data_IF_725663649095
#
_entry.id   IF_725663649095
#
_cell.length_a   1.000
_cell.length_b   1.000
_cell.length_c   1.000
_cell.angle_alpha   90.00
_cell.angle_beta   90.00
_cell.angle_gamma   90.00
#
_symmetry.space_group_name_H-M   'P 1'
#
loop_
_entity.id
_entity.type
_entity.pdbx_description
1 polymer ?
#
# COMPACT_ATOMS: atom_id res chain seq x y z
N UNK A 1 18.17 2.47 17.42
CA UNK A 1 16.48 2.97 17.84
C UNK A 1 16.40 3.92 16.35
N UNK A 2 15.15 4.02 16.03
CA UNK A 2 14.58 5.00 14.73
C UNK A 2 13.62 5.62 15.45
N UNK A 3 13.83 7.04 15.13
CA UNK A 3 12.03 7.66 15.52
C UNK A 3 12.01 8.48 13.57
N UNK A 4 10.43 8.06 13.79
CA UNK A 4 9.80 8.70 12.17
C UNK A 4 9.10 9.89 12.80
N UNK A 5 9.34 10.88 12.40
CA UNK A 5 8.83 12.26 12.51
C UNK A 5 7.88 12.79 11.58
N UNK A 6 6.58 13.04 11.75
CA UNK A 6 5.66 13.52 11.13
C UNK A 6 6.34 14.99 9.95
N UNK A 7 6.96 15.59 10.44
CA UNK A 7 7.72 16.45 9.46
C UNK A 7 8.51 15.20 8.10
N UNK A 8 8.42 13.88 8.32
CA UNK A 8 8.86 13.20 7.30
C UNK A 8 7.72 13.19 6.64
N UNK A 9 6.76 13.07 6.74
CA UNK A 9 5.61 12.95 5.77
C UNK A 9 5.12 14.18 4.96
N UNK A 10 5.32 15.05 4.86
CA UNK A 10 5.76 16.44 4.10
C UNK A 10 6.74 16.35 3.10
N UNK A 11 7.82 16.26 3.17
CA UNK A 11 8.53 15.50 2.35
C UNK A 11 8.33 14.32 1.25
N UNK A 12 7.76 13.74 1.73
CA UNK A 12 7.20 12.26 1.08
C UNK A 12 5.96 12.88 -0.02
N UNK A 13 5.05 13.76 0.86
CA UNK A 13 4.13 14.08 -0.07
C UNK A 13 4.55 15.32 -1.16
N UNK A 14 5.35 15.93 -0.86
CA UNK A 14 5.78 16.78 -2.01
C UNK A 14 6.69 15.90 -2.95
N UNK A 15 7.32 14.66 -2.67
CA UNK A 15 7.62 13.58 -3.50
C UNK A 15 6.73 12.74 -4.59
N UNK A 16 5.34 13.11 -3.93
CA UNK A 16 4.91 12.00 -4.17
C UNK A 16 3.69 12.89 -5.57
N UNK A 17 3.57 14.28 -5.26
CA UNK A 17 3.22 15.28 -6.44
C UNK A 17 3.46 15.15 -7.44
N UNK A 18 5.25 15.49 -7.10
CA UNK A 18 5.85 15.80 -8.17
C UNK A 18 5.69 13.69 -8.73
N UNK A 19 5.56 12.74 -8.40
CA UNK A 19 5.52 11.48 -9.37
C UNK A 19 5.04 11.70 -10.34
N UNK A 20 4.75 10.60 -11.24
CA UNK A 20 3.49 10.44 -12.21
C UNK A 20 2.71 9.58 -11.62
N UNK A 21 3.20 8.47 -10.75
CA UNK A 21 2.10 7.53 -9.39
C UNK A 21 1.06 8.29 -8.74
N UNK A 22 1.70 9.71 -8.40
CA UNK A 22 1.07 10.44 -7.14
C UNK A 22 1.02 9.65 -5.70
N UNK A 23 2.43 9.15 -6.12
CA UNK A 23 3.01 8.28 -4.60
C UNK A 23 4.43 8.66 -4.52
N UNK A 24 5.31 8.45 -3.16
CA UNK A 24 6.54 8.27 -3.27
C UNK A 24 6.25 7.24 -1.75
N UNK A 25 7.97 6.94 -1.91
CA UNK A 25 7.72 5.97 -0.33
C UNK A 25 8.98 6.02 0.40
N UNK A 26 9.06 5.64 1.50
CA UNK A 26 10.26 5.81 2.08
C UNK A 26 10.61 4.35 2.86
N UNK A 27 11.53 3.18 3.02
CA UNK A 27 11.63 2.11 3.06
C UNK A 27 12.34 2.37 4.59
N UNK A 28 11.60 1.52 5.52
CA UNK A 28 11.75 1.71 7.23
C UNK A 28 13.02 0.52 7.57
N UNK A 29 13.58 -0.78 6.30
CA UNK A 29 14.05 -1.22 5.97
C UNK A 29 15.59 -1.24 5.54
N UNK A 30 16.81 -1.59 6.17
CA UNK A 30 18.05 -1.33 5.05
C UNK A 30 18.38 -1.78 4.12
N UNK A 31 17.83 -3.24 3.73
CA UNK A 31 17.83 -3.99 2.80
C UNK A 31 16.83 -4.78 2.56
N UNK A 32 16.52 -4.89 1.21
CA UNK A 32 15.40 -5.60 0.71
C UNK A 32 15.88 -6.88 0.56
N UNK A 33 16.87 -7.59 1.43
CA UNK A 33 16.86 -9.21 2.07
C UNK A 33 16.27 -8.93 3.16
N UNK A 34 16.06 -8.28 4.24
CA UNK A 34 15.36 -8.32 5.26
C UNK A 34 14.25 -8.89 5.39
N UNK A 35 13.91 -10.06 6.37
CA UNK A 35 12.99 -11.12 6.05
C UNK A 35 11.40 -10.08 6.28
N UNK A 36 11.09 -9.26 6.56
CA UNK A 36 9.84 -8.38 6.76
C UNK A 36 10.74 -6.93 6.21
N UNK A 37 9.71 -6.38 4.66
CA UNK A 37 9.67 -5.04 4.90
C UNK A 37 8.94 -4.42 4.99
N UNK A 38 9.17 -3.25 5.24
CA UNK A 38 8.77 -2.22 5.84
C UNK A 38 8.36 -0.85 5.15
N UNK A 39 7.77 -0.03 4.67
CA UNK A 39 7.40 1.33 3.70
C UNK A 39 6.08 2.10 4.27
N UNK A 40 6.70 3.44 4.24
CA UNK A 40 5.50 4.43 4.32
C UNK A 40 5.60 4.59 2.95
N UNK A 41 4.19 4.79 2.73
CA UNK A 41 3.58 5.16 1.57
C UNK A 41 3.03 6.65 1.34
N UNK A 42 3.65 7.48 0.91
CA UNK A 42 2.77 8.50 1.02
C UNK A 42 2.27 8.80 -0.55
N UNK A 43 0.71 9.11 -0.43
CA UNK A 43 0.14 8.69 -1.56
C UNK A 43 -0.66 10.14 -1.75
N UNK A 44 -0.98 10.67 -2.52
CA UNK A 44 -1.78 12.54 -3.13
C UNK A 44 -3.30 11.55 -3.55
N UNK A 45 -4.15 12.51 -3.59
CA UNK A 45 -5.77 12.67 -4.15
C UNK A 45 -5.75 11.70 -5.99
N UNK A 46 -5.90 11.16 -5.91
CA UNK A 46 -5.90 10.17 -7.33
C UNK A 46 -4.80 9.24 -7.90
N UNK A 47 -3.85 9.21 -6.97
CA UNK A 47 -2.83 8.29 -6.70
C UNK A 47 -3.26 6.82 -6.70
N UNK A 48 -3.30 5.96 -7.94
CA UNK A 48 -3.89 4.44 -7.92
C UNK A 48 -2.93 3.23 -7.84
N UNK A 49 -3.20 2.31 -7.16
CA UNK A 49 -2.47 1.09 -7.29
C UNK A 49 -3.18 0.05 -7.80
N UNK A 50 -3.12 0.38 -8.90
CA UNK A 50 -3.85 -0.60 -10.08
C UNK A 50 -4.61 -2.31 -9.80
N UNK A 51 -5.39 -3.20 -9.73
CA UNK A 51 -5.54 -4.17 -9.07
C UNK A 51 -4.48 -5.16 -9.65
N UNK A 52 -4.01 -5.73 -8.09
CA UNK A 52 -2.67 -7.12 -8.11
C UNK A 52 -2.93 -7.94 -7.31
N UNK A 53 -1.85 -8.62 -6.90
CA UNK A 53 -1.95 -9.88 -5.69
C UNK A 53 -0.76 -10.18 -5.81
N UNK A 54 -0.15 -11.28 -4.00
CA UNK A 54 0.65 -11.99 -4.39
C UNK A 54 0.59 -13.33 -4.44
N UNK A 55 1.35 -13.88 -5.20
CA UNK A 55 0.91 -15.28 -6.06
C UNK A 55 1.47 -16.48 -4.92
N UNK A 56 2.91 -16.57 -4.38
CA UNK A 56 3.43 -17.29 -3.30
C UNK A 56 2.93 -17.36 -1.50
N UNK A 57 2.66 -18.41 -1.25
CA UNK A 57 2.17 -18.72 -0.22
C UNK A 57 2.24 -18.10 1.04
N UNK A 58 3.36 -17.38 1.19
CA UNK A 58 3.86 -16.75 2.35
C UNK A 58 3.63 -15.49 2.19
N UNK A 59 3.30 -14.68 0.64
CA UNK A 59 3.53 -13.24 0.55
C UNK A 59 2.27 -12.79 0.91
N UNK A 60 2.12 -12.39 2.25
CA UNK A 60 0.46 -11.80 3.51
C UNK A 60 1.56 -9.98 2.59
N UNK A 61 0.47 -9.63 2.94
CA UNK A 61 0.55 -7.95 2.68
C UNK A 61 -0.87 -6.92 4.22
N UNK A 62 -0.24 -6.09 4.91
CA UNK A 62 -0.87 -5.71 5.58
C UNK A 62 -0.51 -4.24 5.78
N UNK A 63 -1.77 -3.11 5.69
CA UNK A 63 -1.88 -1.88 5.46
C UNK A 63 -2.04 -1.02 6.69
N UNK A 64 -1.27 -0.11 7.59
CA UNK A 64 -1.88 1.04 8.68
C UNK A 64 -2.07 2.28 8.03
N UNK A 65 -3.17 2.84 8.23
CA UNK A 65 -3.25 3.80 7.48
C UNK A 65 -2.89 4.81 8.56
N UNK A 66 -1.69 6.25 8.28
CA UNK A 66 -1.55 6.85 9.51
C UNK A 66 -1.66 8.15 9.59
N UNK A 67 -2.49 8.46 8.25
CA UNK A 67 -3.38 9.72 8.29
C UNK A 67 -3.67 9.55 6.62
N UNK A 68 -5.10 10.79 6.62
CA UNK A 68 -6.10 10.82 5.49
C UNK A 68 -6.84 9.28 5.70
N UNK A 69 -6.82 9.45 4.08
CA UNK A 69 -8.40 8.06 3.70
C UNK A 69 -7.91 7.49 2.47
N UNK A 70 -7.42 5.90 2.51
CA UNK A 70 -7.35 5.36 1.10
C UNK A 70 -9.42 4.68 0.74
N UNK A 71 -9.33 4.08 -0.68
CA UNK A 71 -10.22 3.00 -0.79
C UNK A 71 -9.66 1.90 -1.00
N UNK A 72 -9.69 0.96 -0.32
CA UNK A 72 -9.78 -0.76 -1.04
C UNK A 72 -10.72 -1.19 -1.86
N UNK A 73 -10.07 -1.69 -2.70
CA UNK A 73 -11.21 -2.58 -3.42
C UNK A 73 -10.64 -3.98 -3.67
N UNK A 74 -11.55 -5.13 -3.64
CA UNK A 74 -10.96 -6.43 -3.41
C UNK A 74 -11.90 -6.97 -5.09
N UNK A 75 -11.23 -7.98 -5.22
CA UNK A 75 -11.23 -8.20 -7.26
C UNK A 75 -11.55 -9.76 -7.02
N UNK A 76 -12.45 -10.27 -7.50
CA UNK A 76 -12.79 -12.02 -7.74
C UNK A 76 -11.68 -11.74 -9.40
N UNK A 77 -11.46 -13.31 -9.45
CA UNK A 77 -10.56 -14.06 -10.48
C UNK A 77 -11.53 -13.32 -12.13
N UNK A 78 -12.54 -12.93 -11.78
CA UNK A 78 -13.06 -12.25 -13.59
C UNK A 78 -12.85 -11.03 -13.27
N UNK A 79 -12.69 -10.23 -12.57
CA UNK A 79 -12.59 -8.45 -12.28
C UNK A 79 -13.63 -8.14 -11.84
N UNK A 80 -14.57 -9.00 -11.16
CA UNK A 80 -15.33 -8.15 -10.52
C UNK A 80 -15.46 -7.62 -9.08
N UNK A 81 -15.69 -6.47 -8.85
CA UNK A 81 -15.87 -5.94 -7.03
C UNK A 81 -16.61 -7.44 -6.09
N UNK A 82 -15.69 -7.22 -5.32
CA UNK A 82 -16.03 -8.35 -4.02
C UNK A 82 -16.68 -7.98 -3.03
N UNK A 83 -15.75 -6.48 -2.60
CA UNK A 83 -16.03 -5.87 -1.54
C UNK A 83 -15.21 -4.14 -1.58
N UNK A 84 -16.01 -3.07 -1.44
CA UNK A 84 -14.95 -1.92 -1.32
C UNK A 84 -15.37 -1.33 -0.56
N UNK A 85 -14.16 -0.78 0.32
CA UNK A 85 -14.38 -0.29 1.74
C UNK A 85 -13.49 1.33 1.67
N UNK A 86 -13.62 2.47 2.49
CA UNK A 86 -12.91 3.15 2.62
C UNK A 86 -11.91 2.53 4.05
N UNK A 87 -10.65 3.28 4.37
CA UNK A 87 -9.72 2.93 5.13
C UNK A 87 -9.01 4.33 5.52
N UNK A 88 -8.94 4.60 6.96
CA UNK A 88 -8.17 5.70 7.76
C UNK A 88 -9.08 6.48 8.61
N UNK A 89 -8.40 7.56 8.51
CA UNK A 89 -9.06 8.58 9.54
C UNK A 89 -10.99 8.93 9.18
N UNK A 90 -11.45 8.87 10.10
CA UNK A 90 -12.92 9.19 10.25
C UNK A 90 -14.02 7.69 9.71
N UNK A 91 -13.01 6.81 9.30
CA UNK A 91 -13.91 5.72 9.40
C UNK A 91 -13.97 4.30 10.20
N UNK A 92 -14.59 3.26 10.40
CA UNK A 92 -14.20 2.02 11.05
C UNK A 92 -12.89 1.08 11.11
N UNK A 93 -11.99 1.33 9.83
CA UNK A 93 -11.14 0.50 9.47
C UNK A 93 -10.07 1.27 9.17
N UNK A 94 -9.24 1.04 9.97
CA UNK A 94 -7.84 1.48 10.32
C UNK A 94 -6.40 0.73 9.59
N UNK A 95 -6.37 -0.36 9.90
CA UNK A 95 -5.64 -1.77 9.26
C UNK A 95 -5.82 -2.66 8.65
N UNK A 96 -5.55 -3.10 7.32
CA UNK A 96 -6.21 -4.47 6.19
C UNK A 96 -4.85 -5.42 6.46
N UNK A 97 -5.22 -6.26 6.33
CA UNK A 97 -4.55 -7.45 5.87
C UNK A 97 -5.40 -8.10 5.07
N UNK A 98 -4.19 -8.39 3.82
CA UNK A 98 -4.74 -9.13 2.68
C UNK A 98 -4.01 -10.81 2.69
N UNK A 99 -4.34 -11.79 2.42
CA UNK A 99 -3.83 -12.88 2.06
C UNK A 99 -3.32 -13.08 0.71
N UNK A 100 -2.28 -13.96 0.70
CA UNK A 100 -2.21 -14.07 -0.68
C UNK A 100 -3.11 -14.50 -1.56
N UNK A 101 -3.12 -14.15 -3.35
CA UNK A 101 -3.91 -14.03 -3.96
C UNK A 101 -5.44 -13.32 -4.12
N UNK A 102 -5.93 -12.41 -2.69
CA UNK A 102 -6.33 -11.35 -2.84
C UNK A 102 -6.53 -9.96 -3.82
N UNK A 103 -6.76 -10.60 -5.17
CA UNK A 103 -6.53 -9.42 -5.66
C UNK A 103 -7.51 -7.81 -5.12
N UNK A 104 -6.59 -6.93 -5.17
CA UNK A 104 -6.81 -5.78 -4.67
C UNK A 104 -5.95 -4.18 -5.63
N UNK A 105 -7.10 -3.49 -5.27
CA UNK A 105 -6.52 -2.08 -5.86
C UNK A 105 -6.42 -1.37 -4.91
N UNK A 106 -6.24 -0.15 -4.51
CA UNK A 106 -5.73 1.18 -3.51
C UNK A 106 -5.43 2.11 -4.41
N UNK A 107 -6.45 2.90 -3.86
CA UNK A 107 -6.92 4.48 -4.14
C UNK A 107 -6.72 5.70 -3.27
N UNK A 108 -6.29 6.68 -3.05
CA UNK A 108 -6.12 7.88 -2.30
C UNK A 108 -7.57 8.51 -3.08
N UNK A 109 -8.05 8.82 -1.49
CA UNK A 109 -9.49 9.69 -1.82
C UNK A 109 -9.79 10.86 -0.64
N UNK A 110 -8.80 10.66 -0.07
CA UNK A 110 -8.03 12.22 0.83
C UNK A 110 -7.33 12.99 0.22
N UNK A 111 -7.39 14.35 0.40
CA UNK A 111 -5.72 15.32 -0.16
C UNK A 111 -4.82 14.60 -0.07
N UNK A 112 -4.37 13.80 0.64
CA UNK A 112 -3.29 13.28 1.23
C UNK A 112 -3.30 11.91 2.14
N UNK A 113 -2.85 10.46 2.18
CA UNK A 113 -3.03 9.86 3.04
C UNK A 113 -1.41 9.11 3.44
N UNK A 114 -0.96 8.87 4.49
CA UNK A 114 0.01 8.14 4.86
C UNK A 114 -0.15 6.82 5.01
N UNK A 115 0.23 5.61 4.32
CA UNK A 115 0.10 4.19 4.44
C UNK A 115 0.82 3.91 4.97
N UNK A 116 1.55 3.09 6.08
CA UNK A 116 2.27 2.07 6.77
C UNK A 116 1.98 0.52 5.82
N UNK A 117 2.79 0.42 4.97
CA UNK A 117 2.95 -0.95 4.08
C UNK A 117 3.94 -2.35 5.11
N UNK A 118 3.58 -3.50 5.26
CA UNK A 118 4.40 -4.43 6.19
C UNK A 118 3.71 -5.56 4.95
N UNK A 119 5.15 -6.21 4.70
CA UNK A 119 5.10 -7.79 4.02
C UNK A 119 6.44 -8.83 4.58
N UNK A 120 6.16 -10.14 3.72
CA UNK A 120 7.52 -10.95 4.22
C UNK A 120 8.37 -10.22 2.77
N UNK A 121 9.67 -10.24 3.59
CA UNK A 121 11.16 -10.32 2.68
C UNK A 121 11.90 -12.00 2.66
N UNK A 122 12.79 -11.97 1.87
CA UNK A 122 13.35 -10.85 0.96
C UNK A 122 12.58 -10.59 -0.08
N UNK A 123 12.96 -9.08 -0.69
CA UNK A 123 11.91 -8.69 -1.65
C UNK A 123 12.51 -9.39 -2.83
N UNK A 124 11.88 -10.42 -3.54
CA UNK A 124 12.24 -10.64 -5.17
C UNK A 124 11.32 -9.62 -5.65
N UNK A 125 12.05 -8.88 -6.98
CA UNK A 125 11.42 -8.28 -8.26
C UNK A 125 10.64 -9.02 -9.22
N UNK A 126 11.13 -10.45 -8.99
CA UNK A 126 10.13 -11.51 -10.28
C UNK A 126 8.91 -11.85 -9.87
N UNK A 127 8.84 -11.57 -8.39
CA UNK A 127 7.71 -12.31 -7.56
C UNK A 127 6.76 -11.36 -6.09
N UNK A 128 7.14 -9.73 -6.87
CA UNK A 128 7.07 -8.55 -6.33
C UNK A 128 5.36 -8.27 -6.36
N UNK A 129 4.85 -8.77 -7.20
CA UNK A 129 3.51 -8.62 -6.96
C UNK A 129 2.75 -9.09 -8.75
N UNK A 130 2.22 -9.98 -8.50
CA UNK A 130 1.18 -10.38 -10.13
C UNK A 130 -0.08 -9.44 -10.30
N UNK A 131 -0.83 -9.90 -11.94
CA UNK A 131 -1.54 -8.63 -12.30
C UNK A 131 -2.56 -9.86 -12.54
N UNK A 132 -3.80 -9.66 -12.63
CA UNK A 132 -4.91 -10.42 -13.07
C UNK A 132 -4.91 -10.00 -14.77
N UNK A 133 -5.49 -10.84 -15.69
CA UNK A 133 -5.34 -11.17 -17.10
C UNK A 133 -6.45 -10.62 -17.83
N UNK A 134 -7.93 -9.47 -16.84
CA UNK A 134 -8.30 -9.07 -17.04
C UNK A 134 -7.96 -7.61 -17.25
#
# INVERSE_FOLDING_TARGET
>A
MRLIETSQFDLLFEQAKDSERLRSHLLLHNSHQEKVQRLLIAMVRGSYVEPHYHELPQQWEMFTILQGQIQVTLFNSKGEILTQFLAGEGTGVCIVELSPGDIHSVECISEKAIMMEIKEGPFDPAYAKAFPHW
#
